data_IF_426018929844
#
_entry.id   IF_426018929844
#
_cell.length_a   1.000
_cell.length_b   1.000
_cell.length_c   1.000
_cell.angle_alpha   90.00
_cell.angle_beta   90.00
_cell.angle_gamma   90.00
#
_symmetry.space_group_name_H-M   'P 1'
#
loop_
_entity.id
_entity.type
_entity.pdbx_description
1 polymer ?
#
# COMPACT_ATOMS: atom_id res chain seq x y z
N UNK A 1 -10.68 -13.03 7.50
CA UNK A 1 -10.52 -11.68 5.36
C UNK A 1 -9.28 -12.54 4.93
N UNK A 2 -8.34 -11.86 5.47
CA UNK A 2 -6.85 -12.44 4.52
C UNK A 2 -7.26 -14.13 4.12
N UNK A 3 -7.47 -14.50 4.87
CA UNK A 3 -7.57 -16.53 4.93
C UNK A 3 -8.39 -16.32 3.43
N UNK A 4 -9.18 -15.73 3.15
CA UNK A 4 -11.09 -15.60 2.60
C UNK A 4 -9.90 -15.31 1.38
N UNK A 5 -9.01 -14.37 1.05
CA UNK A 5 -8.64 -13.81 0.03
C UNK A 5 -7.54 -14.69 -0.62
N UNK A 6 -6.72 -15.86 -0.03
CA UNK A 6 -5.89 -16.16 -0.24
C UNK A 6 -6.82 -17.67 -0.95
N UNK A 7 -7.26 -18.00 -0.16
CA UNK A 7 -7.99 -19.29 -0.77
C UNK A 7 -9.19 -19.06 -2.38
N UNK A 8 -9.86 -17.50 -2.47
CA UNK A 8 -10.02 -17.27 -3.73
C UNK A 8 -8.32 -16.97 -4.96
N UNK A 9 -7.66 -17.15 -4.49
CA UNK A 9 -6.50 -16.81 -5.03
C UNK A 9 -5.87 -18.41 -5.72
N UNK A 10 -6.23 -18.75 -4.46
CA UNK A 10 -5.94 -20.50 -4.70
C UNK A 10 -7.10 -20.99 -5.59
N UNK A 11 -8.09 -20.80 -5.57
CA UNK A 11 -9.38 -21.24 -6.84
C UNK A 11 -9.02 -20.74 -8.38
N UNK A 12 -7.86 -19.78 -8.26
CA UNK A 12 -7.58 -19.18 -9.70
C UNK A 12 -6.01 -19.87 -10.12
N UNK A 13 -5.81 -20.91 -9.64
CA UNK A 13 -4.46 -21.83 -9.19
C UNK A 13 -2.87 -20.79 -9.26
N UNK A 14 -3.12 -19.45 -8.70
CA UNK A 14 -1.79 -19.11 -8.96
C UNK A 14 -1.07 -18.63 -7.62
N UNK A 15 -0.15 -19.28 -7.45
CA UNK A 15 0.60 -19.58 -6.15
C UNK A 15 1.88 -18.80 -5.76
N UNK A 16 2.26 -18.12 -6.97
CA UNK A 16 3.17 -17.45 -7.21
C UNK A 16 2.70 -16.05 -6.11
N UNK A 17 1.12 -15.10 -6.76
CA UNK A 17 0.69 -14.20 -6.10
C UNK A 17 0.01 -14.29 -4.95
N UNK A 18 -0.40 -15.61 -4.32
CA UNK A 18 -0.40 -16.04 -3.08
C UNK A 18 0.25 -15.76 -1.90
N UNK A 19 1.58 -16.01 -2.44
CA UNK A 19 2.85 -16.19 -1.89
C UNK A 19 3.08 -14.87 -1.62
N UNK A 20 3.31 -13.61 -2.58
CA UNK A 20 3.93 -12.82 -2.64
C UNK A 20 2.46 -11.55 -1.62
N UNK A 21 1.27 -11.78 -1.43
CA UNK A 21 0.27 -11.45 -0.80
C UNK A 21 0.57 -11.29 0.49
N UNK A 22 0.62 -12.94 1.11
CA UNK A 22 1.13 -13.47 2.26
C UNK A 22 2.00 -13.37 2.80
N UNK A 23 3.46 -12.83 2.04
CA UNK A 23 4.93 -12.05 2.66
C UNK A 23 4.90 -10.84 2.76
N UNK A 24 3.96 -9.91 2.11
CA UNK A 24 3.78 -8.38 1.99
C UNK A 24 2.45 -8.42 3.88
N UNK A 25 1.65 -9.41 3.48
CA UNK A 25 0.87 -9.24 4.68
C UNK A 25 1.62 -9.82 5.90
N UNK A 26 2.50 -10.43 6.08
CA UNK A 26 3.42 -10.97 7.14
C UNK A 26 4.04 -9.95 7.65
N UNK A 27 4.40 -9.28 6.54
CA UNK A 27 5.40 -7.92 6.66
C UNK A 27 4.67 -6.62 7.29
N UNK A 28 3.58 -6.14 7.19
CA UNK A 28 2.71 -5.75 7.64
C UNK A 28 2.37 -6.31 9.01
N UNK A 29 1.43 -7.49 9.40
CA UNK A 29 1.51 -7.58 10.65
C UNK A 29 2.80 -7.37 11.80
N UNK A 30 4.31 -7.78 11.30
CA UNK A 30 5.84 -7.90 11.74
C UNK A 30 5.84 -6.06 12.14
N UNK A 31 5.83 -5.47 11.03
CA UNK A 31 5.49 -3.96 11.36
C UNK A 31 5.00 -3.11 12.00
N UNK A 32 3.44 -3.94 12.18
CA UNK A 32 2.77 -3.49 13.59
C UNK A 32 2.78 -3.91 15.14
N UNK A 33 3.82 -4.69 15.33
CA UNK A 33 4.72 -5.06 16.54
C UNK A 33 4.19 -6.94 16.99
N UNK A 34 3.54 -7.21 16.63
CA UNK A 34 3.10 -8.82 16.68
C UNK A 34 4.65 -9.64 17.39
N UNK A 35 3.73 -10.44 17.89
CA UNK A 35 4.86 -10.71 18.77
C UNK A 35 5.28 -12.18 18.39
N UNK A 36 6.96 -12.40 17.58
CA UNK A 36 7.28 -13.05 16.64
C UNK A 36 6.73 -14.60 16.75
N UNK A 37 6.60 -14.80 17.88
CA UNK A 37 6.14 -16.50 18.33
C UNK A 37 4.88 -17.00 17.59
N UNK A 38 3.95 -15.64 17.83
CA UNK A 38 2.63 -16.03 16.71
C UNK A 38 2.94 -15.91 14.98
N UNK A 39 4.19 -14.86 14.87
CA UNK A 39 4.35 -14.96 13.49
C UNK A 39 5.18 -15.99 13.04
N UNK A 40 6.12 -16.83 13.63
CA UNK A 40 6.61 -18.10 13.44
C UNK A 40 5.24 -18.92 13.08
N UNK A 41 4.25 -19.04 13.87
CA UNK A 41 3.22 -20.00 14.22
C UNK A 41 2.55 -19.83 13.10
N UNK A 42 2.10 -18.70 12.31
CA UNK A 42 1.18 -18.20 11.45
C UNK A 42 1.89 -18.99 10.09
N UNK A 43 3.57 -18.60 9.93
CA UNK A 43 4.45 -18.89 8.91
C UNK A 43 4.89 -20.45 9.04
N UNK A 44 4.55 -21.06 9.86
CA UNK A 44 4.89 -22.48 9.93
C UNK A 44 3.35 -22.72 9.38
N UNK A 45 2.09 -22.79 9.46
CA UNK A 45 0.34 -23.11 9.28
C UNK A 45 0.40 -22.48 7.86
N UNK A 46 1.04 -21.68 7.55
CA UNK A 46 0.99 -21.01 6.35
C UNK A 46 2.17 -21.91 5.00
N UNK A 47 3.24 -22.37 5.43
CA UNK A 47 4.10 -23.07 5.11
C UNK A 47 3.38 -24.35 4.77
N UNK A 48 2.42 -24.82 5.45
CA UNK A 48 2.21 -26.50 5.39
C UNK A 48 0.70 -26.57 4.54
N UNK A 49 0.09 -25.26 4.15
CA UNK A 49 -0.64 -25.07 3.68
C UNK A 49 -0.41 -24.84 1.94
N UNK A 50 1.09 -23.96 2.10
CA UNK A 50 1.79 -24.39 0.80
C UNK A 50 2.06 -25.90 0.01
N UNK A 51 2.34 -26.14 1.12
CA UNK A 51 2.97 -27.76 1.06
C UNK A 51 2.11 -29.12 0.33
N UNK A 52 0.68 -28.91 1.49
CA UNK A 52 -0.30 -29.63 1.01
C UNK A 52 -1.32 -28.91 -0.35
N UNK A 53 -1.29 -27.81 -0.63
CA UNK A 53 -1.42 -27.10 -2.03
C UNK A 53 -0.68 -27.55 -3.29
N UNK A 54 0.65 -27.94 -3.01
CA UNK A 54 1.62 -28.59 -4.04
C UNK A 54 1.22 -29.99 -3.86
N UNK A 55 1.48 -30.83 -3.13
CA UNK A 55 0.87 -31.97 -2.91
C UNK A 55 -0.31 -32.45 -3.87
N UNK A 56 -1.21 -31.50 -3.28
CA UNK A 56 -2.84 -31.89 -4.18
C UNK A 56 -2.90 -31.49 -5.78
N UNK A 57 -1.51 -31.12 -6.20
CA UNK A 57 -1.76 -30.67 -7.75
C UNK A 57 -0.46 -31.23 -8.41
N UNK A 58 -0.73 -32.59 -9.43
CA UNK A 58 0.47 -32.83 -9.86
C UNK A 58 1.50 -32.25 -10.78
N UNK A 59 0.51 -30.85 -11.32
CA UNK A 59 1.55 -29.60 -12.11
C UNK A 59 2.44 -29.26 -11.31
N UNK A 60 2.09 -29.13 -9.74
CA UNK A 60 2.61 -28.33 -9.61
C UNK A 60 4.14 -28.50 -8.48
N UNK A 61 3.61 -30.07 -8.50
CA UNK A 61 4.99 -30.86 -7.94
C UNK A 61 5.71 -31.01 -8.90
N UNK A 62 5.12 -31.69 -10.91
CA UNK A 62 6.28 -31.18 -11.65
C UNK A 62 7.60 -30.26 -12.14
N UNK A 63 6.73 -28.96 -11.12
CA UNK A 63 7.87 -27.78 -11.12
C UNK A 63 8.92 -27.90 -9.81
N UNK A 64 8.34 -28.08 -9.06
CA UNK A 64 9.27 -28.49 -7.63
C UNK A 64 10.39 -29.79 -8.27
N UNK A 65 9.83 -30.78 -8.86
CA UNK A 65 10.68 -32.02 -9.28
C UNK A 65 11.40 -31.77 -10.02
N UNK A 66 11.19 -30.91 -10.99
CA UNK A 66 11.81 -30.00 -12.29
C UNK A 66 13.27 -29.15 -11.33
N UNK A 67 12.59 -28.48 -10.70
CA UNK A 67 13.42 -27.65 -9.99
C UNK A 67 14.89 -28.57 -9.37
N UNK A 68 14.53 -29.43 -8.71
CA UNK A 68 15.51 -30.26 -7.90
C UNK A 68 16.06 -31.52 -8.61
N UNK A 69 15.23 -31.58 -9.79
CA UNK A 69 16.22 -32.44 -10.76
C UNK A 69 15.59 -31.94 -12.37
N UNK A 70 16.58 -30.90 -12.89
CA UNK A 70 15.99 -29.99 -14.68
C UNK A 70 16.60 -31.48 -15.23
N UNK A 71 17.53 -32.06 -15.17
CA UNK A 71 18.27 -32.89 -15.98
C UNK A 71 17.52 -34.33 -16.57
N UNK A 72 15.93 -34.22 -15.58
CA UNK A 72 15.66 -35.86 -15.41
C UNK A 72 14.29 -35.23 -16.95
N UNK A 73 14.00 -34.28 -17.08
CA UNK A 73 13.34 -33.70 -18.22
C UNK A 73 13.77 -32.48 -18.90
N UNK A 74 14.71 -32.74 -19.51
CA UNK A 74 15.27 -31.16 -20.38
C UNK A 74 14.48 -30.86 -21.61
N UNK A 75 13.43 -31.29 -21.93
CA UNK A 75 12.74 -31.13 -22.74
C UNK A 75 11.33 -30.26 -22.61
N UNK A 76 10.56 -30.64 -21.06
CA UNK A 76 9.72 -30.56 -21.00
C UNK A 76 9.68 -29.52 -19.64
N UNK A 77 9.34 -29.92 -18.33
CA UNK A 77 8.94 -29.06 -17.15
C UNK A 77 10.22 -28.39 -16.79
N UNK A 78 11.65 -28.95 -17.23
CA UNK A 78 12.88 -28.65 -16.98
C UNK A 78 13.20 -27.44 -17.78
N UNK A 79 12.64 -27.18 -19.06
CA UNK A 79 13.61 -26.69 -20.04
C UNK A 79 13.84 -25.26 -20.15
N UNK A 80 12.79 -24.73 -19.11
CA UNK A 80 12.40 -23.30 -19.17
C UNK A 80 13.53 -22.24 -18.34
N UNK A 81 14.20 -23.70 -16.81
CA UNK A 81 15.00 -23.53 -15.84
C UNK A 81 16.42 -23.83 -16.55
N UNK A 82 16.63 -24.97 -17.41
CA UNK A 82 17.86 -25.22 -17.54
C UNK A 82 18.36 -23.71 -18.71
N UNK A 83 17.71 -23.61 -19.92
CA UNK A 83 17.84 -22.40 -20.60
C UNK A 83 18.07 -21.05 -19.62
N UNK A 84 17.44 -20.40 -18.86
CA UNK A 84 17.50 -19.34 -18.01
C UNK A 84 18.85 -19.52 -17.52
N UNK A 85 19.37 -20.73 -16.79
CA UNK A 85 20.62 -20.61 -16.46
C UNK A 85 21.56 -20.70 -17.50
N UNK A 86 21.21 -21.32 -18.63
CA UNK A 86 22.11 -21.16 -19.68
C UNK A 86 22.40 -19.47 -20.03
N UNK A 87 21.39 -19.30 -20.06
CA UNK A 87 21.12 -17.61 -21.15
C UNK A 87 22.23 -16.89 -19.39
N UNK A 88 21.98 -16.97 -18.52
CA UNK A 88 23.29 -16.37 -17.33
C UNK A 88 24.22 -16.97 -17.81
N UNK A 89 24.68 -17.64 -17.58
CA UNK A 89 25.66 -18.58 -18.08
C UNK A 89 26.40 -18.30 -19.13
N UNK A 90 26.04 -17.40 -20.32
CA UNK A 90 26.21 -16.97 -21.46
C UNK A 90 26.54 -15.76 -21.44
N UNK A 91 26.30 -14.54 -20.61
CA UNK A 91 26.35 -13.68 -21.06
C UNK A 91 27.85 -13.34 -20.63
N UNK A 92 28.78 -13.73 -19.41
CA UNK A 92 29.62 -13.29 -19.29
C UNK A 92 29.86 -12.58 -17.97
N UNK A 93 30.87 -11.50 -18.22
CA UNK A 93 31.21 -10.47 -17.16
C UNK A 93 30.43 -8.76 -17.97
N UNK A 94 30.44 -8.42 -19.23
CA UNK A 94 30.10 -7.66 -19.66
C UNK A 94 29.04 -7.87 -20.72
N UNK A 95 28.37 -8.76 -21.30
CA UNK A 95 27.23 -9.28 -21.41
C UNK A 95 27.94 -9.41 -23.33
N UNK A 96 27.12 -9.87 -23.87
CA UNK A 96 27.21 -10.10 -25.46
C UNK A 96 27.13 -8.88 -26.30
N UNK A 97 26.30 -7.66 -25.69
CA UNK A 97 25.84 -6.73 -26.36
C UNK A 97 24.33 -6.72 -26.51
N UNK A 98 23.40 -5.59 -26.16
CA UNK A 98 22.47 -5.03 -26.40
C UNK A 98 21.43 -5.84 -27.48
N UNK A 99 20.26 -6.54 -27.47
CA UNK A 99 20.02 -6.69 -28.42
C UNK A 99 20.31 -8.21 -29.38
N UNK A 100 21.75 -8.63 -28.91
CA UNK A 100 22.26 -9.40 -29.60
C UNK A 100 21.83 -11.16 -29.08
N UNK A 101 21.31 -11.24 -28.27
CA UNK A 101 21.03 -12.36 -27.05
C UNK A 101 20.09 -12.88 -28.14
N UNK A 102 20.92 -14.42 -27.84
CA UNK A 102 20.61 -15.44 -29.27
C UNK A 102 19.23 -16.15 -28.24
N UNK A 103 18.78 -16.44 -27.33
CA UNK A 103 17.81 -17.00 -26.88
C UNK A 103 16.58 -16.10 -26.99
N UNK A 104 16.56 -14.73 -27.48
CA UNK A 104 15.28 -13.94 -27.66
C UNK A 104 14.75 -14.82 -29.15
N UNK A 105 15.34 -15.16 -30.22
CA UNK A 105 14.78 -15.55 -31.21
C UNK A 105 14.16 -16.72 -31.42
N UNK A 106 13.62 -17.98 -30.45
CA UNK A 106 13.45 -19.42 -30.85
C UNK A 106 13.59 -20.13 -29.49
N UNK A 107 14.41 -20.09 -28.57
CA UNK A 107 14.87 -21.00 -27.76
C UNK A 107 13.62 -21.01 -26.38
N UNK A 108 12.96 -20.77 -26.14
CA UNK A 108 12.05 -19.72 -24.87
C UNK A 108 10.86 -19.20 -25.20
N UNK A 109 9.33 -19.83 -24.95
CA UNK A 109 8.14 -19.82 -25.09
C UNK A 109 8.60 -18.85 -23.69
N UNK A 110 7.74 -17.81 -23.76
CA UNK A 110 7.08 -17.13 -22.57
C UNK A 110 8.73 -16.30 -21.98
N UNK A 111 10.08 -16.01 -22.49
CA UNK A 111 10.48 -15.58 -22.44
C UNK A 111 10.46 -14.30 -21.74
N UNK A 112 9.97 -13.27 -22.41
CA UNK A 112 9.58 -11.96 -22.57
C UNK A 112 9.23 -11.22 -21.22
N UNK A 113 8.11 -12.59 -19.94
CA UNK A 113 7.09 -12.16 -19.19
C UNK A 113 8.01 -12.33 -18.04
N UNK A 114 8.22 -13.64 -17.90
CA UNK A 114 8.69 -14.12 -16.52
C UNK A 114 9.96 -14.59 -16.48
N UNK A 115 10.96 -14.65 -17.77
CA UNK A 115 12.41 -14.80 -17.78
C UNK A 115 13.16 -13.72 -18.20
N UNK A 116 12.65 -12.55 -18.29
CA UNK A 116 13.22 -11.37 -19.10
C UNK A 116 14.63 -11.41 -18.25
N UNK A 117 14.71 -11.70 -17.22
CA UNK A 117 15.98 -11.44 -16.35
C UNK A 117 17.13 -12.27 -16.84
N UNK A 118 16.69 -13.48 -17.58
CA UNK A 118 17.81 -13.93 -18.08
C UNK A 118 18.81 -13.47 -19.27
N UNK A 119 17.04 -12.65 -20.19
CA UNK A 119 17.71 -12.01 -21.33
C UNK A 119 18.63 -11.45 -20.90
N UNK A 120 18.22 -10.39 -19.84
CA UNK A 120 18.95 -9.29 -19.32
C UNK A 120 20.40 -9.75 -19.00
N UNK A 121 20.09 -10.42 -18.51
CA UNK A 121 21.95 -11.60 -18.08
C UNK A 121 22.76 -11.82 -19.05
N UNK A 122 22.05 -11.77 -20.31
CA UNK A 122 22.62 -12.48 -21.58
C UNK A 122 23.22 -11.44 -22.04
N UNK A 123 22.97 -10.08 -22.00
CA UNK A 123 22.78 -8.96 -22.98
C UNK A 123 23.85 -7.81 -22.02
N UNK A 124 23.39 -8.19 -20.94
CA UNK A 124 24.43 -7.04 -19.68
C UNK A 124 25.47 -7.47 -19.30
N UNK A 125 25.57 -9.34 -19.26
CA UNK A 125 26.21 -9.79 -18.28
C UNK A 125 26.23 -9.36 -16.84
N UNK A 126 26.79 -9.80 -15.99
CA UNK A 126 27.23 -9.77 -14.93
C UNK A 126 26.60 -8.28 -13.99
N UNK A 127 27.57 -7.39 -14.91
CA UNK A 127 27.60 -6.50 -14.40
C UNK A 127 26.18 -5.42 -14.64
N UNK A 128 25.61 -5.56 -15.51
CA UNK A 128 23.64 -5.74 -15.70
C UNK A 128 23.07 -5.66 -14.84
N UNK A 129 22.79 -7.44 -14.78
CA UNK A 129 22.18 -7.37 -13.84
C UNK A 129 22.97 -6.96 -12.31
N UNK A 130 23.93 -7.25 -11.70
CA UNK A 130 24.05 -6.70 -10.49
C UNK A 130 23.60 -5.24 -10.34
N UNK A 131 23.47 -4.54 -11.30
CA UNK A 131 23.29 -2.85 -11.51
C UNK A 131 21.47 -3.45 -11.12
N UNK A 132 21.22 -4.04 -11.79
CA UNK A 132 19.40 -4.18 -11.89
C UNK A 132 19.03 -4.52 -10.47
N UNK A 133 19.51 -5.67 -9.80
CA UNK A 133 18.99 -6.23 -8.60
C UNK A 133 19.99 -5.12 -7.34
N UNK A 134 20.73 -4.26 -8.19
CA UNK A 134 21.13 -2.99 -6.67
C UNK A 134 20.09 -1.46 -6.72
N UNK A 135 19.80 -1.67 -8.37
CA UNK A 135 18.26 -0.82 -8.48
C UNK A 135 16.99 -1.08 -7.61
N UNK A 136 16.57 -2.50 -6.97
CA UNK A 136 15.47 -2.88 -6.72
C UNK A 136 16.11 -3.02 -5.06
N UNK A 137 17.74 -3.04 -4.50
CA UNK A 137 17.50 -2.95 -3.67
C UNK A 137 17.52 -1.02 -2.79
N UNK A 138 18.11 -0.25 -4.19
CA UNK A 138 17.91 1.00 -3.53
C UNK A 138 16.49 1.73 -3.71
N UNK A 139 15.43 0.70 -4.10
CA UNK A 139 14.22 1.24 -3.82
C UNK A 139 13.26 0.39 -3.21
N UNK A 140 13.77 -0.82 -2.16
CA UNK A 140 13.50 -1.35 -1.24
C UNK A 140 14.15 0.23 -0.43
N UNK A 141 15.56 0.19 0.24
CA UNK A 141 15.97 1.37 0.90
C UNK A 141 14.92 2.62 0.89
N UNK A 142 14.33 2.55 -0.02
CA UNK A 142 14.37 4.52 -0.14
C UNK A 142 12.73 3.81 0.46
N UNK A 143 11.86 3.30 -0.21
CA UNK A 143 10.50 2.96 0.64
C UNK A 143 10.34 2.66 1.87
N UNK A 144 11.40 1.91 2.45
CA UNK A 144 11.66 1.82 3.66
C UNK A 144 12.22 3.22 4.84
N UNK A 145 12.58 3.71 4.17
CA UNK A 145 12.65 5.28 4.84
C UNK A 145 11.99 6.23 4.56
N UNK A 146 10.89 6.34 3.73
CA UNK A 146 9.72 6.90 3.38
C UNK A 146 8.94 6.30 4.89
N UNK A 147 8.53 4.93 4.87
CA UNK A 147 8.05 4.45 5.96
C UNK A 147 7.98 5.00 7.05
N UNK A 148 9.53 4.79 7.31
CA UNK A 148 10.14 5.33 8.68
C UNK A 148 10.16 6.58 9.00
N UNK A 149 9.85 7.66 7.99
CA UNK A 149 9.58 8.90 8.08
C UNK A 149 8.16 9.28 8.44
N UNK A 150 7.33 8.50 7.79
CA UNK A 150 6.04 8.87 8.03
C UNK A 150 5.69 9.18 9.70
N UNK A 151 4.91 10.10 10.01
CA UNK A 151 4.02 10.34 11.16
C UNK A 151 2.62 9.88 11.18
N UNK A 152 1.51 9.61 10.64
CA UNK A 152 0.61 8.88 10.65
C UNK A 152 0.92 7.60 10.30
N UNK A 153 0.69 6.37 11.23
CA UNK A 153 0.79 4.84 11.23
C UNK A 153 -0.09 4.26 9.75
N UNK A 154 -1.09 4.79 9.22
CA UNK A 154 -1.80 4.61 8.01
C UNK A 154 -0.73 4.35 6.83
N UNK A 155 -0.38 6.16 7.09
CA UNK A 155 0.86 6.21 6.00
C UNK A 155 2.25 5.54 6.20
N UNK A 156 2.68 4.97 7.25
CA UNK A 156 3.69 4.39 7.02
C UNK A 156 3.63 2.76 6.69
N UNK A 157 2.69 2.05 6.95
CA UNK A 157 1.88 1.06 6.87
C UNK A 157 1.74 0.76 4.98
N UNK A 158 0.94 1.66 4.89
CA UNK A 158 1.07 2.05 3.14
C UNK A 158 1.96 1.80 2.66
N UNK A 159 3.10 2.89 2.76
CA UNK A 159 4.45 2.82 2.46
C UNK A 159 5.02 1.39 2.78
N UNK A 160 4.90 0.82 3.25
CA UNK A 160 5.75 -0.05 3.84
C UNK A 160 5.09 -1.45 2.70
N UNK A 161 3.65 -1.34 2.61
CA UNK A 161 3.04 -2.81 2.33
C UNK A 161 3.47 -2.28 1.01
N UNK A 162 3.60 -1.52 0.25
CA UNK A 162 3.55 -1.07 -0.96
C UNK A 162 5.17 -1.37 -1.83
N UNK A 163 6.06 -1.15 -1.02
CA UNK A 163 7.84 -1.02 -0.70
C UNK A 163 7.68 -2.53 -1.19
N UNK A 164 7.20 -3.23 -0.05
CA UNK A 164 7.55 -5.09 0.27
C UNK A 164 6.81 -5.97 -1.28
N UNK A 165 5.50 -4.96 -1.48
CA UNK A 165 4.73 -5.92 -2.76
C UNK A 165 5.57 -6.01 -3.94
N UNK A 166 6.25 -5.09 -4.72
CA UNK A 166 6.89 -4.71 -5.83
C UNK A 166 7.91 -5.35 -5.46
N UNK A 167 8.94 -5.23 -3.85
CA UNK A 167 10.44 -5.91 -4.41
C UNK A 167 9.86 -7.53 -4.01
N UNK A 168 9.00 -8.13 -3.32
CA UNK A 168 9.13 -9.15 -2.98
C UNK A 168 8.93 -10.21 -4.47
N UNK A 169 8.06 -9.38 -4.95
CA UNK A 169 7.13 -9.78 -6.44
C UNK A 169 9.00 -9.87 -7.69
N UNK A 170 10.00 -8.55 -7.14
CA UNK A 170 11.02 -8.67 -8.14
C UNK A 170 12.28 -9.87 -7.68
N UNK A 171 12.22 -9.68 -6.75
CA UNK A 171 13.31 -10.85 -5.90
C UNK A 171 12.93 -12.43 -5.82
N UNK A 172 11.70 -12.47 -6.03
CA UNK A 172 11.19 -14.15 -6.57
C UNK A 172 11.44 -14.09 -7.62
N UNK A 173 10.92 -13.04 -8.81
CA UNK A 173 11.28 -13.32 -10.15
C UNK A 173 12.73 -14.20 -10.38
N UNK A 174 13.88 -12.95 -9.70
CA UNK A 174 15.17 -13.05 -10.10
C UNK A 174 15.44 -14.12 -9.54
N UNK A 175 15.12 -14.84 -8.27
CA UNK A 175 14.84 -16.33 -7.31
C UNK A 175 14.59 -17.07 -8.71
N UNK A 176 13.69 -17.10 -9.68
CA UNK A 176 13.70 -18.03 -10.34
C UNK A 176 14.11 -17.85 -11.53
N UNK A 177 14.58 -17.18 -11.87
CA UNK A 177 15.59 -16.87 -12.99
C UNK A 177 17.05 -17.46 -12.57
N UNK A 178 17.56 -17.24 -11.54
CA UNK A 178 18.90 -17.90 -10.67
C UNK A 178 19.07 -19.24 -10.70
N UNK A 179 17.67 -20.08 -10.58
CA UNK A 179 17.26 -21.44 -10.18
C UNK A 179 17.42 -21.45 -8.75
N UNK A 180 17.29 -20.62 -7.77
CA UNK A 180 16.81 -20.48 -6.66
C UNK A 180 15.30 -20.97 -5.76
N UNK A 181 15.04 -20.63 -6.56
CA UNK A 181 13.34 -20.96 -6.05
C UNK A 181 12.55 -21.27 -7.34
N UNK A 182 11.37 -22.61 -7.48
CA UNK A 182 10.66 -23.03 -8.57
C UNK A 182 9.84 -21.85 -9.08
N UNK A 183 9.59 -21.97 -10.14
CA UNK A 183 9.17 -20.79 -11.34
C UNK A 183 7.65 -20.85 -10.63
N UNK A 184 7.43 -19.48 -10.28
CA UNK A 184 6.28 -18.74 -10.19
C UNK A 184 5.48 -18.20 -10.66
N UNK A 185 6.02 -17.84 -11.96
CA UNK A 185 4.87 -17.59 -13.26
C UNK A 185 4.92 -16.06 -13.05
N UNK A 186 5.07 -15.08 -12.35
CA UNK A 186 5.44 -13.40 -11.76
C UNK A 186 6.34 -13.16 -12.47
N UNK A 187 5.94 -12.03 -13.32
CA UNK A 187 6.59 -11.05 -14.31
C UNK A 187 7.39 -10.02 -13.24
N UNK A 188 8.63 -9.73 -14.11
CA UNK A 188 9.78 -8.79 -13.20
C UNK A 188 9.24 -7.38 -13.30
N UNK A 189 8.89 -6.73 -11.89
CA UNK A 189 8.19 -5.33 -12.23
C UNK A 189 9.29 -4.15 -13.03
N UNK A 190 8.60 -3.84 -13.46
CA UNK A 190 9.17 -2.16 -14.87
C UNK A 190 9.64 -2.84 -15.80
N UNK A 191 10.09 -4.03 -15.63
CA UNK A 191 11.16 -4.72 -16.81
C UNK A 191 10.58 -5.50 -17.47
N UNK A 192 9.80 -6.24 -17.15
CA UNK A 192 8.67 -7.90 -18.09
C UNK A 192 7.76 -6.95 -18.85
N UNK A 193 7.29 -7.45 -19.96
CA UNK A 193 6.46 -7.06 -21.14
C UNK A 193 5.16 -7.44 -21.02
N UNK A 194 4.84 -7.03 -19.26
CA UNK A 194 3.32 -6.79 -19.27
C UNK A 194 2.72 -5.51 -18.94
N UNK A 195 1.81 -4.89 -19.83
CA UNK A 195 1.34 -3.67 -20.06
C UNK A 195 0.87 -4.05 -18.52
N UNK A 196 0.00 -3.94 -18.42
CA UNK A 196 -0.79 -4.66 -17.17
C UNK A 196 -0.11 -4.27 -15.71
N UNK A 197 0.93 -5.18 -15.60
CA UNK A 197 1.86 -5.17 -14.60
C UNK A 197 3.06 -4.43 -14.28
N UNK A 198 3.06 -3.65 -15.42
CA UNK A 198 4.11 -2.44 -15.93
C UNK A 198 2.94 -1.22 -15.27
N UNK A 199 1.72 -0.73 -15.68
CA UNK A 199 1.22 -0.26 -15.37
C UNK A 199 0.91 0.02 -13.60
N UNK A 200 0.69 -1.22 -13.26
CA UNK A 200 0.16 -1.39 -11.42
C UNK A 200 1.53 -0.92 -10.47
N UNK A 201 2.77 -1.31 -11.78
CA UNK A 201 4.14 -1.18 -10.60
C UNK A 201 4.28 0.44 -10.76
N UNK A 202 4.07 1.24 -11.76
CA UNK A 202 4.12 2.33 -12.01
C UNK A 202 3.11 3.17 -11.14
N UNK A 203 1.86 2.75 -11.08
CA UNK A 203 1.04 3.61 -10.04
C UNK A 203 1.38 3.27 -8.52
N UNK A 204 2.22 1.62 -7.85
CA UNK A 204 2.61 1.68 -7.21
C UNK A 204 3.89 3.07 -6.56
N UNK A 205 4.39 3.07 -7.12
CA UNK A 205 5.48 4.06 -7.15
C UNK A 205 4.73 5.20 -7.24
N UNK A 206 3.98 5.66 -8.09
CA UNK A 206 3.09 7.11 -7.83
C UNK A 206 2.28 7.33 -6.28
N UNK A 207 2.08 5.99 -6.40
CA UNK A 207 1.31 6.20 -4.34
C UNK A 207 2.12 6.50 -3.21
N UNK A 208 3.27 5.43 -3.54
CA UNK A 208 4.75 5.55 -2.80
C UNK A 208 4.85 7.39 -2.50
N UNK A 209 5.19 7.73 -3.79
CA UNK A 209 5.29 9.44 -4.54
C UNK A 209 4.74 10.31 -3.24
N UNK A 210 3.34 9.77 -3.33
CA UNK A 210 2.19 10.64 -2.87
C UNK A 210 2.47 10.71 -1.17
N UNK A 211 2.69 9.28 -0.75
CA UNK A 211 2.94 9.38 0.65
C UNK A 211 3.90 9.70 1.45
N UNK A 212 5.31 10.35 0.39
CA UNK A 212 6.37 10.69 0.46
C UNK A 212 5.92 12.24 0.60
N UNK A 213 4.98 12.81 -0.12
CA UNK A 213 4.82 14.56 -0.10
C UNK A 213 3.95 14.71 0.91
N UNK A 214 2.68 13.79 0.99
CA UNK A 214 1.84 14.21 1.98
C UNK A 214 2.39 14.61 3.45
N UNK A 215 3.69 13.27 3.25
CA UNK A 215 4.31 13.36 4.87
C UNK A 215 4.87 14.83 5.09
N UNK A 216 5.71 14.83 4.01
CA UNK A 216 6.66 16.28 3.96
C UNK A 216 5.24 17.50 4.38
N UNK A 217 4.21 17.87 3.91
CA UNK A 217 2.86 18.55 3.79
C UNK A 217 2.35 18.68 5.78
N UNK A 218 2.32 17.40 6.34
CA UNK A 218 2.28 16.96 7.53
C UNK A 218 3.09 17.51 8.75
N UNK A 219 4.39 17.40 7.85
CA UNK A 219 5.65 18.01 8.91
C UNK A 219 5.28 19.53 8.97
N UNK A 220 5.20 20.10 7.86
CA UNK A 220 5.02 21.69 7.55
C UNK A 220 3.60 22.43 8.97
N UNK A 221 2.79 21.58 8.56
CA UNK A 221 1.55 22.25 9.24
C UNK A 221 1.46 21.39 10.75
N UNK A 222 2.47 21.03 11.29
CA UNK A 222 2.85 21.18 12.56
C UNK A 222 3.83 21.91 13.18
N UNK A 223 4.28 22.60 12.19
CA UNK A 223 5.80 23.12 12.51
C UNK A 223 4.87 25.20 12.52
N UNK A 224 3.68 25.17 11.69
CA UNK A 224 3.37 26.72 12.06
C UNK A 224 2.88 26.97 13.52
N UNK A 225 3.42 27.77 14.38
CA UNK A 225 2.94 28.08 15.36
C UNK A 225 1.36 28.53 15.07
N UNK A 226 0.12 27.47 16.06
CA UNK A 226 -0.98 27.75 16.27
C UNK A 226 -1.09 29.27 17.13
N UNK A 227 -1.69 29.97 15.74
CA UNK A 227 -2.02 31.41 15.58
C UNK A 227 -2.67 31.89 17.41
N UNK A 228 -2.63 32.16 17.84
CA UNK A 228 -3.22 32.59 19.20
C UNK A 228 -4.50 33.36 18.81
N UNK A 229 -5.62 32.84 18.01
CA UNK A 229 -6.53 33.50 17.80
C UNK A 229 -6.80 34.36 19.35
N UNK A 230 -6.85 35.69 19.80
CA UNK A 230 -7.35 36.29 20.77
C UNK A 230 -8.43 36.55 19.85
N UNK A 231 -9.31 35.91 20.80
CA UNK A 231 -10.97 36.10 20.96
C UNK A 231 -11.17 37.03 21.53
N UNK A 232 -11.02 38.52 20.77
CA UNK A 232 -11.65 39.47 21.47
C UNK A 232 -12.61 39.45 22.31
N UNK A 233 -13.01 39.31 23.92
CA UNK A 233 -14.41 39.19 24.32
C UNK A 233 -14.19 40.94 24.27
N UNK A 234 -14.83 41.17 23.38
CA UNK A 234 -15.66 42.62 23.23
C UNK A 234 -16.30 42.81 24.71
N UNK A 235 -16.20 43.83 25.58
CA UNK A 235 -16.68 44.26 26.27
C UNK A 235 -18.09 43.34 27.01
N UNK A 236 -17.42 43.02 28.27
CA UNK A 236 -18.56 43.20 29.67
C UNK A 236 -17.76 43.62 30.70
N UNK A 237 -17.69 45.32 30.50
CA UNK A 237 -17.44 46.04 31.62
C UNK A 237 -19.03 46.21 32.33
N UNK A 238 -19.09 45.66 33.26
CA UNK A 238 -20.41 45.70 34.26
C UNK A 238 -19.37 46.58 35.29
N UNK A 239 -19.83 47.79 35.54
CA UNK A 239 -19.49 48.76 36.59
C UNK A 239 -19.33 48.33 38.19
N UNK A 240 -18.66 47.63 38.71
CA UNK A 240 -18.72 47.71 40.24
C UNK A 240 -19.05 49.18 40.47
N UNK A 241 -20.29 49.37 40.83
CA UNK A 241 -20.08 50.44 42.44
C UNK A 241 -22.00 50.75 42.21
N UNK A 242 -23.28 50.22 42.85
CA UNK A 242 -23.99 51.41 43.40
C UNK A 242 -24.47 50.07 44.22
N UNK A 243 -24.74 50.98 45.55
CA UNK A 243 -25.68 50.21 46.55
C UNK A 243 -26.39 49.95 46.61
N UNK A 244 -26.94 48.25 46.90
CA UNK A 244 -28.29 48.10 47.07
C UNK A 244 -28.43 47.41 49.13
N UNK A 245 -29.11 48.63 49.59
CA UNK A 245 -29.31 48.29 50.97
C UNK A 245 -30.53 47.48 50.99
N UNK A 246 -30.47 46.63 52.44
CA UNK A 246 -31.17 45.64 52.89
C UNK A 246 -32.68 46.35 52.70
N UNK A 247 -33.90 45.57 52.51
CA UNK A 247 -35.21 45.88 52.37
C UNK A 247 -35.87 44.72 51.94
N UNK A 248 -36.60 43.71 53.12
CA UNK A 248 -37.87 43.24 52.90
C UNK A 248 -38.07 42.29 52.26
N UNK A 249 -38.39 40.61 52.13
CA UNK A 249 -39.20 39.47 52.33
C UNK A 249 -40.39 39.84 51.28
N UNK A 250 -40.53 39.31 50.69
CA UNK A 250 -41.90 38.63 49.97
C UNK A 250 -41.99 36.88 49.69
N UNK A 251 -42.23 36.15 50.38
CA UNK A 251 -42.50 34.87 50.45
C UNK A 251 -43.96 34.60 49.90
N UNK A 252 -43.81 34.30 48.30
CA UNK A 252 -45.50 34.58 47.56
C UNK A 252 -46.00 34.07 46.35
N UNK A 253 -44.17 33.66 45.99
CA UNK A 253 -44.85 33.66 44.04
C UNK A 253 -44.34 32.15 43.30
N UNK A 254 -44.89 31.38 45.36
CA UNK A 254 -43.71 29.61 44.26
C UNK A 254 -45.23 29.02 44.38
N UNK A 255 -46.13 29.07 45.18
CA UNK A 255 -47.23 28.44 44.94
C UNK A 255 -48.31 28.35 43.79
N UNK A 256 -48.27 29.01 42.99
CA UNK A 256 -49.49 29.53 42.26
C UNK A 256 -49.18 28.89 40.74
N UNK A 257 -47.80 28.89 40.47
CA UNK A 257 -47.09 28.01 39.12
C UNK A 257 -47.06 26.47 39.40
N UNK A 258 -47.10 25.78 40.02
CA UNK A 258 -47.13 24.03 40.74
C UNK A 258 -48.14 23.79 40.77
N UNK A 259 -49.80 24.26 40.88
CA UNK A 259 -51.09 23.64 41.07
C UNK A 259 -51.94 23.81 39.67
N UNK A 260 -51.34 23.97 38.53
CA UNK A 260 -52.60 23.90 37.64
C UNK A 260 -52.77 22.86 36.37
N UNK A 261 -51.04 21.82 36.18
CA UNK A 261 -51.23 21.16 35.26
C UNK A 261 -50.83 19.62 35.47
N UNK A 262 -51.73 19.11 36.45
CA UNK A 262 -51.94 17.45 36.73
C UNK A 262 -52.65 17.03 36.28
N UNK A 263 -53.79 16.98 34.93
CA UNK A 263 -54.74 16.18 34.62
C UNK A 263 -54.56 15.96 32.92
N UNK A 264 -54.84 14.67 32.66
CA UNK A 264 -55.59 14.60 30.96
C UNK A 264 -54.79 14.14 29.98
N UNK A 265 -54.09 12.95 29.77
CA UNK A 265 -54.60 12.60 28.25
C UNK A 265 -53.62 13.02 27.32
N UNK A 266 -52.98 11.67 26.99
CA UNK A 266 -52.27 11.08 25.47
C UNK A 266 -51.46 11.83 24.57
N UNK A 267 -50.50 11.09 24.47
CA UNK A 267 -49.86 11.28 23.27
C UNK A 267 -48.62 12.20 23.09
N UNK A 268 -47.30 12.16 23.82
CA UNK A 268 -46.01 12.73 23.72
C UNK A 268 -45.23 12.07 22.92
N UNK A 269 -45.06 12.56 21.56
CA UNK A 269 -44.45 12.46 20.46
C UNK A 269 -43.06 13.09 21.19
N UNK A 270 -42.00 12.43 21.23
CA UNK A 270 -40.88 13.45 22.02
C UNK A 270 -39.74 14.53 21.08
N UNK A 271 -39.81 15.33 21.31
CA UNK A 271 -38.93 16.49 20.56
C UNK A 271 -37.58 16.23 20.03
N UNK A 272 -37.75 15.96 18.55
CA UNK A 272 -36.88 15.48 17.30
C UNK A 272 -35.49 16.55 17.96
N UNK A 273 -33.90 16.27 17.92
CA UNK A 273 -33.14 17.50 17.99
C UNK A 273 -32.92 18.14 16.50
N UNK A 274 -33.01 19.92 16.85
CA UNK A 274 -32.98 20.54 15.74
C UNK A 274 -31.93 19.63 14.70
N UNK A 275 -32.91 19.84 13.31
CA UNK A 275 -31.93 19.56 12.56
C UNK A 275 -32.15 20.88 11.77
N UNK A 276 -30.58 20.86 11.66
CA UNK A 276 -30.19 22.72 10.91
C UNK A 276 -30.17 22.38 9.54
N UNK A 277 -30.94 23.28 8.90
CA UNK A 277 -31.27 23.52 7.62
C UNK A 277 -30.03 24.29 6.92
N UNK A 278 -28.18 23.28 6.61
CA UNK A 278 -27.46 23.95 6.28
C UNK A 278 -27.02 23.15 5.47
N UNK A 279 -27.34 22.62 4.02
CA UNK A 279 -26.87 21.84 3.05
C UNK A 279 -25.98 23.34 1.87
N UNK A 280 -25.18 23.46 2.23
CA UNK A 280 -24.49 23.69 0.77
C UNK A 280 -24.62 24.88 0.42
N UNK A 281 -23.77 25.58 0.40
CA UNK A 281 -23.03 26.90 -0.09
C UNK A 281 -22.53 26.31 -1.79
N UNK A 282 -22.90 26.15 -2.13
CA UNK A 282 -22.58 25.61 -3.75
C UNK A 282 -21.97 26.47 -4.78
N UNK A 283 -21.42 27.75 -4.04
CA UNK A 283 -20.95 28.87 -5.25
C UNK A 283 -19.52 29.61 -4.79
N UNK A 284 -18.80 28.50 -3.41
CA UNK A 284 -17.43 29.21 -3.22
C UNK A 284 -16.26 28.68 -4.73
N UNK A 285 -16.74 27.82 -5.48
CA UNK A 285 -15.43 26.76 -6.86
C UNK A 285 -15.85 27.99 -7.74
N UNK A 286 -16.75 29.09 -8.41
CA UNK A 286 -16.62 30.08 -9.53
C UNK A 286 -15.79 31.57 -8.80
N UNK A 287 -16.19 32.01 -7.84
CA UNK A 287 -15.29 33.17 -7.47
C UNK A 287 -13.82 32.56 -7.58
N UNK A 288 -13.54 31.15 -6.80
CA UNK A 288 -12.04 31.35 -6.84
C UNK A 288 -11.01 30.88 -8.46
N UNK A 289 -12.11 30.07 -9.33
CA UNK A 289 -11.60 30.11 -10.78
C UNK A 289 -11.11 31.60 -11.59
N UNK A 290 -12.25 32.82 -11.25
CA UNK A 290 -12.39 33.79 -11.58
C UNK A 290 -11.03 34.43 -10.93
N UNK A 291 -10.39 34.53 -9.81
CA UNK A 291 -9.49 34.81 -9.08
C UNK A 291 -8.21 34.59 -9.97
N UNK A 292 -8.07 33.14 -9.99
CA UNK A 292 -6.83 32.38 -10.41
C UNK A 292 -6.48 32.87 -11.59
N UNK A 293 -7.62 32.82 -12.99
CA UNK A 293 -7.47 33.70 -14.42
C UNK A 293 -7.12 35.03 -14.30
N UNK A 294 -7.63 35.45 -13.15
CA UNK A 294 -6.96 37.25 -12.89
C UNK A 294 -5.59 37.43 -12.63
N UNK A 295 -5.50 36.10 -12.07
CA UNK A 295 -3.80 37.27 -11.21
C UNK A 295 -2.91 36.51 -12.63
N UNK A 296 -3.11 35.38 -12.74
CA UNK A 296 -2.32 34.46 -14.09
C UNK A 296 -2.43 35.82 -15.55
N UNK A 297 -2.78 36.70 -15.31
CA UNK A 297 -2.93 37.91 -16.33
C UNK A 297 -1.88 39.22 -16.24
N UNK A 298 -1.44 38.81 -14.97
CA UNK A 298 -0.73 40.41 -14.37
C UNK A 298 0.81 39.55 -14.16
N UNK A 299 0.86 38.52 -14.65
CA UNK A 299 2.42 38.38 -14.60
C UNK A 299 3.36 37.44 -16.10
N UNK A 300 2.27 37.62 -16.60
CA UNK A 300 3.12 37.28 -18.18
C UNK A 300 3.27 38.67 -18.60
#
# INVERSE_FOLDING_TARGET
LFGLSLILIEREPDLGTALVVAGVFMTMIFAAGAQVSHLLGMSAAGAMVVVASVLAKPYRLKRITSFLDPDADPQGAGYHAIQSLLAIGSGGLYGRGFGVGHQKYKYLPEAHTDYIFSILAEELGLVGTLCVVFLFMALLYKGCQIALQCRRPYLRYLALGVTFQVCLQAFLNIGVVTGSTPSTGLPLPFISYGGTSLLFSLLSVGLLMNVARSNVALREDCKKPVGRQKKQRKGATLSTSQEESLDAVSTGVWESKAAGARLSGSGEKMPRPAVEPGLLKRTDWASRRRQSAAENRRQG
#
